data_IF_659232939665
#
_entry.id   IF_659232939665
#
_cell.length_a   1.000
_cell.length_b   1.000
_cell.length_c   1.000
_cell.angle_alpha   90.00
_cell.angle_beta   90.00
_cell.angle_gamma   90.00
#
_symmetry.space_group_name_H-M   'P 1'
#
loop_
_entity.id
_entity.type
_entity.pdbx_description
1 polymer ?
#
# COMPACT_ATOMS: atom_id res chain seq x y z
N UNK A 1 -13.32 -6.66 1.79
CA UNK A 1 -13.23 -5.86 3.41
C UNK A 1 -11.99 -5.84 4.29
N UNK A 2 -11.23 -6.88 4.47
CA UNK A 2 -10.03 -6.87 5.86
C UNK A 2 -8.82 -6.12 5.36
N UNK A 3 -8.47 -5.71 4.20
CA UNK A 3 -7.08 -4.87 3.58
C UNK A 3 -7.59 -3.61 3.83
N UNK A 4 -9.08 -2.74 3.52
CA UNK A 4 -9.13 -1.65 3.61
C UNK A 4 -9.51 -1.35 5.21
N UNK A 5 -9.97 -2.30 6.28
CA UNK A 5 -10.05 -2.06 7.41
C UNK A 5 -8.79 -2.06 7.97
N UNK A 6 -8.02 -2.48 7.51
CA UNK A 6 -6.68 -2.91 7.64
C UNK A 6 -5.84 -1.47 7.92
N UNK A 7 -6.21 -0.48 6.68
CA UNK A 7 -5.63 0.82 6.36
C UNK A 7 -6.20 1.68 6.95
N UNK A 8 -7.04 1.25 7.11
CA UNK A 8 -8.04 2.74 8.01
C UNK A 8 -7.94 2.44 9.97
N UNK A 9 -7.78 1.36 10.05
CA UNK A 9 -7.22 1.54 11.49
C UNK A 9 -5.37 1.66 11.72
N UNK A 10 -4.75 1.71 10.62
CA UNK A 10 -3.02 2.56 10.84
C UNK A 10 -3.48 3.70 10.58
N UNK A 11 -4.89 4.59 10.51
CA UNK A 11 -4.47 5.80 10.03
C UNK A 11 -4.82 6.39 11.30
N UNK A 12 -5.59 5.73 12.45
CA UNK A 12 -6.12 6.40 14.01
C UNK A 12 -4.54 6.26 14.63
N UNK A 13 -3.40 6.24 13.97
CA UNK A 13 -2.33 6.69 14.49
C UNK A 13 -1.33 7.74 13.85
N UNK A 14 -2.08 8.57 12.74
CA UNK A 14 -1.21 8.89 12.01
C UNK A 14 -1.08 10.39 12.74
N UNK A 15 -1.31 11.01 14.01
CA UNK A 15 -0.78 11.68 14.32
C UNK A 15 0.14 11.90 15.36
N UNK A 16 0.71 10.50 15.50
CA UNK A 16 2.16 10.06 16.08
C UNK A 16 2.98 9.60 15.40
N UNK A 17 2.55 9.04 14.07
CA UNK A 17 3.51 7.92 12.97
C UNK A 17 3.78 8.69 11.72
N UNK A 18 2.92 9.65 11.54
CA UNK A 18 2.51 10.21 10.70
C UNK A 18 1.84 9.62 9.54
N UNK A 19 1.49 9.98 8.02
CA UNK A 19 0.15 8.92 7.33
C UNK A 19 0.89 8.24 7.05
N UNK A 20 -0.07 7.26 6.31
CA UNK A 20 0.52 5.90 5.83
C UNK A 20 0.91 5.61 4.27
N UNK A 21 1.79 5.73 3.85
CA UNK A 21 2.20 5.59 2.38
C UNK A 21 1.35 4.71 1.75
N UNK A 22 1.62 3.51 2.00
CA UNK A 22 1.37 2.35 1.90
C UNK A 22 1.38 1.51 3.29
N UNK A 23 0.66 0.17 2.64
CA UNK A 23 1.02 -1.11 3.49
C UNK A 23 1.58 -2.13 2.70
N UNK A 24 2.70 -3.35 2.85
CA UNK A 24 2.66 -4.39 2.10
C UNK A 24 2.73 -5.27 3.61
N UNK A 25 2.54 -7.01 2.65
CA UNK A 25 2.50 -8.12 4.04
C UNK A 25 3.06 -9.12 3.06
N UNK A 26 4.41 -9.51 3.11
CA UNK A 26 4.68 -10.49 2.65
C UNK A 26 4.49 -12.36 3.55
N UNK A 27 3.38 -13.10 2.36
CA UNK A 27 3.42 -14.37 2.83
C UNK A 27 4.04 -15.40 2.00
N UNK A 28 3.93 -16.59 2.66
CA UNK A 28 4.64 -17.67 1.84
C UNK A 28 4.65 -17.48 0.05
N UNK A 29 3.39 -17.46 -0.40
CA UNK A 29 3.26 -17.27 -1.60
C UNK A 29 3.37 -16.10 -2.39
N UNK A 30 3.06 -14.90 -1.69
CA UNK A 30 2.58 -13.97 -2.59
C UNK A 30 2.92 -12.53 -1.19
N UNK A 31 3.20 -11.08 -2.07
CA UNK A 31 3.14 -10.07 -1.08
C UNK A 31 2.07 -9.30 -1.86
N UNK A 32 1.09 -8.97 -0.94
CA UNK A 32 0.50 -8.11 -1.18
C UNK A 32 0.73 -6.29 -0.99
N UNK A 33 0.10 -5.80 -1.39
CA UNK A 33 0.41 -3.95 -1.40
C UNK A 33 -0.88 -3.41 -1.20
N UNK A 34 -0.87 -2.27 -0.21
CA UNK A 34 -2.58 -1.88 -0.65
C UNK A 34 -1.84 -0.53 -0.19
N UNK A 35 -2.56 0.45 -1.41
CA UNK A 35 -2.38 2.10 -1.34
C UNK A 35 -3.42 3.00 -1.21
N UNK A 36 -3.43 4.12 -0.36
CA UNK A 36 -4.62 4.61 -0.37
C UNK A 36 -4.73 5.57 -1.35
N UNK A 37 -5.22 5.44 -2.15
CA UNK A 37 -5.64 6.49 -3.41
C UNK A 37 -7.27 7.73 -3.28
N UNK A 38 -6.84 8.65 -2.87
CA UNK A 38 -8.44 9.69 -1.96
C UNK A 38 -9.28 8.62 -1.84
N UNK A 39 -10.16 8.45 -2.22
CA UNK A 39 -11.08 7.90 -1.76
C UNK A 39 -11.17 6.18 -1.75
N UNK A 40 -10.18 5.90 -3.01
CA UNK A 40 -10.00 4.79 -3.10
C UNK A 40 -9.09 3.87 -2.64
N UNK A 41 -9.08 2.31 -2.61
CA UNK A 41 -7.86 1.70 -2.09
C UNK A 41 -7.44 1.05 -3.49
N UNK A 42 -5.90 0.80 -3.79
CA UNK A 42 -5.37 0.22 -4.61
C UNK A 42 -4.86 -0.97 -3.65
N UNK A 43 -5.34 -2.44 -4.38
CA UNK A 43 -4.54 -3.93 -4.30
C UNK A 43 -4.02 -4.50 -5.19
N UNK A 44 -2.59 -4.65 -4.70
CA UNK A 44 -1.60 -4.82 -5.75
C UNK A 44 -1.31 -6.44 -5.66
N UNK A 45 -1.30 -7.40 -6.10
CA UNK A 45 -0.19 -8.49 -5.44
C UNK A 45 0.50 -9.02 -6.29
N UNK A 46 1.94 -9.38 -6.15
CA UNK A 46 3.30 -10.00 -6.69
C UNK A 46 3.92 -10.97 -6.37
N UNK A 47 4.44 -11.71 -6.69
CA UNK A 47 5.59 -12.91 -6.42
C UNK A 47 6.16 -12.38 -4.97
N UNK A 48 6.54 -13.44 -4.40
CA UNK A 48 7.09 -13.77 -2.93
C UNK A 48 8.62 -13.20 -3.25
N UNK A 49 9.10 -13.37 -4.12
CA UNK A 49 10.82 -13.13 -4.58
C UNK A 49 10.52 -11.39 -4.66
N UNK A 50 9.94 -10.63 -4.51
CA UNK A 50 9.44 -9.27 -5.47
C UNK A 50 10.43 -8.02 -3.93
N UNK A 51 11.52 -7.33 -4.26
CA UNK A 51 11.83 -5.72 -3.24
C UNK A 51 10.68 -5.00 -3.02
N UNK A 52 10.11 -5.37 -2.03
CA UNK A 52 8.91 -4.13 -1.43
C UNK A 52 8.99 -3.04 -1.47
N UNK A 53 10.24 -2.52 -1.49
CA UNK A 53 10.37 -1.00 -1.40
C UNK A 53 10.47 -0.27 -2.77
N UNK A 54 11.89 -1.11 -3.81
CA UNK A 54 11.48 -1.16 -5.42
C UNK A 54 10.17 -1.04 -5.81
N UNK A 55 9.21 -1.74 -5.47
CA UNK A 55 8.04 -2.66 -6.53
C UNK A 55 7.16 -1.01 -6.10
N UNK A 56 6.62 -0.97 -4.13
CA UNK A 56 6.28 0.58 -3.78
C UNK A 56 6.17 1.40 -4.81
N UNK A 57 7.55 1.70 -4.64
CA UNK A 57 7.96 3.38 -4.87
C UNK A 57 7.86 2.98 -6.60
N UNK A 58 7.99 2.17 -7.12
CA UNK A 58 7.72 2.15 -8.94
C UNK A 58 6.25 2.50 -8.82
N UNK A 59 5.49 1.62 -7.52
CA UNK A 59 3.54 2.13 -8.44
C UNK A 59 3.52 2.85 -7.80
N UNK A 60 3.69 3.78 -6.24
CA UNK A 60 3.24 5.10 -5.96
C UNK A 60 3.72 6.27 -7.16
N UNK A 61 5.00 5.59 -7.83
CA UNK A 61 5.34 6.56 -8.81
C UNK A 61 4.41 6.84 -10.40
N UNK A 62 3.97 5.37 -10.83
CA UNK A 62 2.83 5.52 -11.36
C UNK A 62 1.39 6.33 -11.09
N UNK A 63 1.20 5.92 -9.82
CA UNK A 63 -0.23 6.31 -9.54
C UNK A 63 0.22 8.23 -9.46
N UNK A 64 0.94 8.58 -8.79
CA UNK A 64 1.63 9.98 -8.71
C UNK A 64 1.12 10.87 -10.23
N UNK A 65 1.77 9.58 -11.10
CA UNK A 65 1.78 10.29 -13.20
C UNK A 65 0.25 10.54 -12.81
N UNK A 66 -0.76 10.16 -12.58
CA UNK A 66 -2.72 10.02 -12.97
C UNK A 66 -2.88 11.00 -12.47
N UNK A 67 -2.20 11.73 -11.58
CA UNK A 67 -2.59 13.20 -11.06
C UNK A 67 -2.51 14.65 -11.16
N UNK A 68 -1.82 14.60 -12.48
CA UNK A 68 -1.00 15.85 -13.21
C UNK A 68 -2.39 15.75 -14.77
#
# INVERSE_FOLDING_TARGET
IEAVLRIRTRQDFNDNLGPVSYAAARRKNVVTFTFPLKDNVLFVSAEPIVDIDKTAHKIMNICSNENN
#
